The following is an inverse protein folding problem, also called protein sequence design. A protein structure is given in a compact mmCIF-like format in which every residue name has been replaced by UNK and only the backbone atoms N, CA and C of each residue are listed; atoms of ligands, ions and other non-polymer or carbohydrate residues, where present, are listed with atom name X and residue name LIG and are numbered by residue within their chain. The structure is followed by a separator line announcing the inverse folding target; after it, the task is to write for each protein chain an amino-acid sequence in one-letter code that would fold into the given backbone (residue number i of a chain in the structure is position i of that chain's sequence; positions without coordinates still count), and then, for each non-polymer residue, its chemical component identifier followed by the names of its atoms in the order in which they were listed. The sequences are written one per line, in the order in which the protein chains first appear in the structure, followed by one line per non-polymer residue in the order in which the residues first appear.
data_IF_207381059556
#
_entry.id   IF_207381059556
#
_cell.length_a   1.000
_cell.length_b   1.000
_cell.length_c   1.000
_cell.angle_alpha   90.00
_cell.angle_beta   90.00
_cell.angle_gamma   90.00
#
_symmetry.space_group_name_H-M   'P 1'
#
loop_
_entity.id
_entity.type
_entity.pdbx_description
1 polymer ?
#
# COMPACT_ATOMS: atom_id res chain seq x y z
N UNK A 1 -3.64 5.87 7.09
CA UNK A 1 -4.33 4.42 6.76
C UNK A 1 -2.77 3.53 6.68
N UNK A 2 -2.52 2.80 7.29
CA UNK A 2 -1.08 2.10 6.75
C UNK A 2 -0.71 1.11 5.76
N UNK A 3 -1.79 1.20 4.81
CA UNK A 3 -1.26 0.52 3.66
C UNK A 3 -1.44 1.57 2.46
N UNK A 4 -1.05 1.25 0.97
CA UNK A 4 -1.55 1.69 0.00
C UNK A 4 -2.60 1.85 -0.49
N UNK A 5 -3.10 0.65 -0.70
CA UNK A 5 -4.59 0.74 -0.89
C UNK A 5 -5.67 -0.17 0.03
N UNK A 6 -6.83 0.36 0.12
CA UNK A 6 -8.03 -0.37 0.96
C UNK A 6 -7.85 -1.86 0.74
N UNK A 7 -7.59 -2.20 -0.36
CA UNK A 7 -7.65 -3.60 -0.47
C UNK A 7 -6.85 -5.15 0.27
N UNK A 8 -5.66 -3.65 0.27
CA UNK A 8 -4.11 -4.20 1.35
C UNK A 8 -4.54 -4.77 2.63
N UNK A 9 -5.49 -4.30 2.90
CA UNK A 9 -5.36 -4.65 4.36
C UNK A 9 -6.19 -5.88 4.89
N UNK A 10 -6.75 -6.50 3.23
CA UNK A 10 -6.90 -8.17 3.35
C UNK A 10 -5.61 -9.11 2.82
N UNK A 11 -4.32 -8.59 3.31
CA UNK A 11 -3.60 -9.17 2.57
C UNK A 11 -2.41 -9.35 4.16
N UNK A 12 -2.55 -8.25 5.32
CA UNK A 12 -2.03 -8.65 6.31
C UNK A 12 -2.21 -9.36 6.77
N UNK A 13 -0.94 -9.86 7.53
CA UNK A 13 -0.41 -11.20 7.94
C UNK A 13 -1.66 -11.94 9.18
N UNK A 14 -2.41 -10.92 10.04
CA UNK A 14 -2.79 -11.60 10.79
C UNK A 14 -5.01 -11.93 10.02
N UNK A 15 -4.81 -11.01 9.14
CA UNK A 15 -6.03 -11.72 8.47
C UNK A 15 -6.01 -12.88 7.62
N UNK A 16 -4.89 -12.71 6.77
CA UNK A 16 -4.15 -14.07 6.21
C UNK A 16 -4.49 -15.02 6.96
N UNK A 17 -3.95 -15.11 8.46
CA UNK A 17 -4.12 -16.08 9.01
C UNK A 17 -5.62 -16.73 9.55
N UNK A 18 -6.00 -15.88 9.86
CA UNK A 18 -7.82 -15.98 9.62
C UNK A 18 -8.24 -16.75 8.42
N UNK A 19 -7.49 -16.21 7.71
CA UNK A 19 -8.54 -16.69 6.30
C UNK A 19 -7.95 -18.43 6.10
N UNK A 20 -6.81 -18.71 6.43
CA UNK A 20 -5.60 -20.27 6.30
C UNK A 20 -6.84 -20.64 7.44
N UNK A 21 -6.91 -20.51 8.90
CA UNK A 21 -7.71 -21.30 9.31
C UNK A 21 -9.17 -21.80 8.99
N UNK A 22 -9.94 -20.78 8.29
CA UNK A 22 -11.72 -20.89 8.23
C UNK A 22 -11.28 -21.72 6.94
N UNK A 23 -10.62 -21.44 6.15
CA UNK A 23 -10.13 -22.08 4.59
C UNK A 23 -9.54 -23.74 4.83
N UNK A 24 -9.57 -23.84 6.11
CA UNK A 24 -8.85 -25.39 6.36
C UNK A 24 -7.44 -25.85 6.45
N UNK A 25 -6.69 -24.78 6.02
CA UNK A 25 -5.05 -25.23 5.20
C UNK A 25 -4.29 -25.79 6.33
N UNK A 26 -3.92 -27.08 5.89
CA UNK A 26 -2.88 -27.79 6.60
C UNK A 26 -1.76 -27.35 7.26
N UNK A 27 -1.15 -26.09 6.31
CA UNK A 27 0.39 -25.60 7.40
C UNK A 27 0.08 -24.51 7.07
N UNK A 28 -0.61 -23.80 7.79
CA UNK A 28 -1.07 -22.25 8.01
C UNK A 28 0.25 -21.26 7.73
N UNK A 29 1.50 -21.47 8.36
CA UNK A 29 2.69 -20.90 7.98
C UNK A 29 3.24 -20.70 6.87
N UNK A 30 3.12 -22.18 6.19
CA UNK A 30 3.76 -22.23 4.85
C UNK A 30 3.04 -21.43 4.00
N UNK A 31 1.90 -21.46 3.57
CA UNK A 31 0.33 -21.04 2.92
C UNK A 31 1.05 -18.91 2.79
N UNK A 32 1.16 -18.92 4.46
CA UNK A 32 1.57 -17.67 4.40
C UNK A 32 2.33 -16.81 3.99
N UNK A 33 3.48 -17.47 4.09
CA UNK A 33 5.16 -17.34 3.12
C UNK A 33 4.89 -18.19 1.95
N UNK A 34 4.45 -18.44 1.39
CA UNK A 34 4.00 -18.58 0.16
C UNK A 34 3.53 -17.45 -0.42
N UNK A 35 2.28 -17.41 -0.16
CA UNK A 35 1.85 -15.99 -0.34
C UNK A 35 2.85 -14.11 0.02
N UNK A 36 3.69 -14.37 0.86
CA UNK A 36 4.54 -13.42 0.90
C UNK A 36 5.29 -13.32 -0.25
N UNK A 37 5.62 -14.23 -0.29
CA UNK A 37 7.03 -14.31 -1.72
C UNK A 37 6.24 -14.18 -2.96
N UNK A 38 5.22 -14.79 -3.07
CA UNK A 38 4.56 -14.46 -4.27
C UNK A 38 4.15 -12.99 -4.69
N UNK A 39 3.90 -12.03 -3.06
CA UNK A 39 3.81 -10.78 -3.59
C UNK A 39 5.25 -9.94 -3.71
N UNK A 40 5.80 -10.42 -2.95
CA UNK A 40 7.18 -9.82 -3.12
C UNK A 40 7.70 -9.83 -4.13
N UNK A 41 7.83 -11.03 -4.58
CA UNK A 41 9.22 -11.32 -5.68
C UNK A 41 8.34 -11.56 -6.81
N UNK A 42 6.60 -12.03 -7.33
CA UNK A 42 6.66 -12.06 -8.55
C UNK A 42 5.57 -10.91 -8.53
N UNK A 43 4.98 -10.45 -7.88
CA UNK A 43 3.93 -9.15 -8.32
C UNK A 43 4.61 -7.92 -8.12
N UNK A 44 5.36 -7.36 -6.65
CA UNK A 44 5.97 -6.45 -6.73
C UNK A 44 7.28 -6.12 -7.16
N UNK A 45 8.05 -7.06 -7.66
CA UNK A 45 9.10 -7.30 -8.12
C UNK A 45 8.77 -6.77 -9.66
N UNK A 46 7.99 -7.56 -10.54
CA UNK A 46 7.51 -7.23 -11.87
C UNK A 46 7.04 -6.06 -12.21
N UNK A 47 6.58 -5.24 -11.14
CA UNK A 47 5.74 -3.94 -11.21
C UNK A 47 6.51 -3.04 -11.13
N UNK A 48 7.89 -3.05 -10.52
CA UNK A 48 8.47 -2.21 -9.76
C UNK A 48 8.45 -0.71 -10.27
N UNK A 49 8.94 -0.98 -11.48
CA UNK A 49 9.27 0.51 -12.65
C UNK A 49 7.94 1.07 -12.26
N UNK A 50 7.23 0.55 -12.76
CA UNK A 50 5.75 1.09 -12.95
C UNK A 50 5.53 1.58 -11.62
N UNK A 51 5.93 1.27 -10.10
CA UNK A 51 5.58 2.23 -8.82
C UNK A 51 6.51 2.56 -8.39
N UNK A 52 7.50 2.72 -8.87
CA UNK A 52 7.98 3.96 -9.03
C UNK A 52 7.75 5.32 -9.42
N UNK A 53 7.31 4.72 -10.93
CA UNK A 53 6.92 6.18 -11.54
C UNK A 53 5.54 6.65 -11.09
N UNK A 54 4.75 5.98 -10.95
CA UNK A 54 3.59 6.41 -10.12
C UNK A 54 3.80 6.77 -8.39
N UNK A 55 4.48 6.56 -7.70
CA UNK A 55 4.82 7.58 -6.85
C UNK A 55 5.73 8.74 -7.14
N UNK A 56 6.69 9.17 -7.99
CA UNK A 56 7.29 10.10 -8.56
C UNK A 56 6.24 11.10 -9.04
N UNK A 57 5.43 10.51 -9.68
CA UNK A 57 4.30 11.17 -10.21
C UNK A 57 3.66 12.21 -9.03
N UNK A 58 3.43 10.99 -8.39
CA UNK A 58 2.19 11.54 -7.85
C UNK A 58 3.18 12.87 -6.27
N UNK A 59 4.48 12.58 -6.37
CA UNK A 59 5.25 13.51 -5.42
C UNK A 59 5.63 14.71 -5.95
N UNK A 60 5.38 14.83 -7.09
CA UNK A 60 6.20 15.73 -8.17
C UNK A 60 4.23 16.47 -8.05
N UNK A 61 3.39 15.84 -8.15
CA UNK A 61 1.79 16.99 -8.22
C UNK A 61 2.18 17.29 -7.11
N UNK A 62 2.29 16.56 -5.72
CA UNK A 62 2.04 17.27 -4.70
C UNK A 62 3.18 18.81 -4.71
N UNK A 63 4.38 18.53 -5.32
CA UNK A 63 5.73 19.71 -5.05
C UNK A 63 4.81 20.92 -5.75
N UNK A 64 4.82 20.48 -7.64
CA UNK A 64 4.03 21.95 -7.75
C UNK A 64 3.09 22.14 -7.61
N UNK A 65 1.67 21.42 -6.63
CA UNK A 65 0.38 22.14 -6.33
C UNK A 65 0.77 23.00 -4.88
N UNK A 66 1.88 23.05 -4.12
CA UNK A 66 2.41 23.67 -2.88
C UNK A 66 3.84 25.07 -3.51
N UNK A 67 3.51 25.06 -4.30
CA UNK A 67 4.28 26.55 -5.58
C UNK A 67 4.02 27.48 -4.41
N UNK A 68 4.88 28.55 -3.61
CA UNK A 68 3.96 29.48 -3.39
C UNK A 68 4.99 30.92 -4.26
N UNK A 69 4.47 31.28 -5.18
CA UNK A 69 4.85 32.39 -6.19
C UNK A 69 5.24 33.09 -5.48
N UNK A 70 5.02 33.76 -4.55
CA UNK A 70 4.72 35.34 -4.15
C UNK A 70 5.85 35.25 -2.99
N UNK A 71 6.83 34.04 -2.47
CA UNK A 71 7.65 34.06 -1.66
C UNK A 71 8.87 33.94 -2.35
N UNK A 72 8.72 33.46 -4.02
CA UNK A 72 10.08 33.69 -4.77
C UNK A 72 10.57 34.70 -5.27
N UNK A 73 11.92 34.91 -5.28
CA UNK A 73 12.70 36.08 -6.02
C UNK A 73 12.52 36.11 -7.49
N UNK A 74 12.19 37.21 -7.58
CA UNK A 74 12.12 38.07 -8.86
C UNK A 74 11.22 39.37 -9.13
N UNK A 75 11.51 40.48 -9.85
CA UNK A 75 11.08 41.38 -9.48
C UNK A 75 9.17 41.62 -10.27
N UNK A 76 8.93 40.25 -11.18
CA UNK A 76 7.73 40.18 -11.61
C UNK A 76 7.20 38.61 -11.29
N UNK A 77 5.77 38.88 -11.74
CA UNK A 77 5.40 37.56 -11.01
C UNK A 77 5.74 36.26 -12.00
N UNK A 78 6.27 36.58 -13.61
CA UNK A 78 6.81 35.94 -14.56
C UNK A 78 8.11 35.11 -13.58
N UNK A 79 9.08 36.08 -13.39
CA UNK A 79 10.30 35.65 -12.68
C UNK A 79 10.22 34.92 -11.46
N UNK A 80 9.33 35.27 -10.58
CA UNK A 80 9.47 34.77 -9.39
C UNK A 80 8.47 33.44 -10.02
N UNK A 81 7.65 32.88 -10.73
CA UNK A 81 7.11 31.69 -11.03
C UNK A 81 8.06 30.60 -11.72
N UNK A 82 8.84 31.28 -12.85
CA UNK A 82 10.17 30.63 -12.93
C UNK A 82 10.91 29.88 -12.05
N UNK A 83 11.31 31.11 -10.81
CA UNK A 83 12.00 30.79 -10.05
C UNK A 83 11.80 29.44 -8.93
N UNK A 84 10.63 29.40 -8.67
CA UNK A 84 9.79 29.15 -7.75
C UNK A 84 9.61 27.35 -8.74
N UNK A 85 9.24 27.15 -9.16
CA UNK A 85 9.30 25.92 -10.34
C UNK A 85 10.94 24.92 -10.77
N UNK A 86 11.92 26.14 -10.92
CA UNK A 86 12.98 25.84 -11.13
C UNK A 86 13.39 25.14 -9.83
N UNK A 87 13.09 25.19 -8.44
CA UNK A 87 13.33 24.42 -7.31
C UNK A 87 13.10 23.08 -7.27
N UNK A 88 12.14 23.03 -8.33
CA UNK A 88 11.48 21.22 -8.64
C UNK A 88 12.35 20.76 -9.28
N UNK A 89 13.27 19.39 -9.12
CA UNK A 89 13.57 18.81 -9.44
C UNK A 89 13.42 17.34 -9.99
N UNK A 90 13.11 16.90 -10.71
CA UNK A 90 12.17 15.85 -10.81
C UNK A 90 13.16 14.63 -11.09
N UNK A 91 14.20 14.61 -11.79
CA UNK A 91 15.43 13.52 -11.43
C UNK A 91 15.71 13.55 -10.17
N UNK A 92 16.13 14.47 -9.65
CA UNK A 92 16.27 13.93 -7.88
C UNK A 92 15.45 13.37 -7.22
N UNK A 93 13.97 13.85 -7.43
CA UNK A 93 12.50 12.70 -6.96
C UNK A 93 12.57 11.49 -7.66
N UNK A 94 12.84 11.08 -8.81
CA UNK A 94 13.06 9.93 -9.25
C UNK A 94 14.15 8.81 -8.94
N UNK A 95 15.07 9.57 -8.76
CA UNK A 95 16.17 8.58 -7.73
C UNK A 95 16.20 8.50 -6.03
N UNK A 96 14.95 9.35 -5.96
CA UNK A 96 14.90 8.80 -4.06
C UNK A 96 13.92 7.96 -4.69
N UNK A 97 12.47 8.02 -4.72
CA UNK A 97 11.99 6.87 -4.96
C UNK A 97 12.24 5.69 -5.59
N UNK A 98 13.68 5.51 -6.69
CA UNK A 98 13.98 4.69 -6.90
C UNK A 98 15.22 3.48 -5.98
N UNK A 99 15.78 4.18 -5.38
CA UNK A 99 16.54 3.91 -4.22
C UNK A 99 15.49 3.15 -3.14
N UNK A 100 14.38 4.21 -3.01
CA UNK A 100 13.33 3.38 -1.58
C UNK A 100 12.99 2.16 -1.97
N UNK A 101 12.39 2.83 -3.09
CA UNK A 101 11.59 1.23 -3.82
C UNK A 101 12.57 -0.49 -3.58
N UNK A 102 13.59 0.60 -4.50
CA UNK A 102 14.88 -0.62 -4.20
C UNK A 102 15.01 -1.25 -3.19
N UNK A 103 15.51 -0.33 -2.44
CA UNK A 103 15.69 -1.03 -0.69
C UNK A 103 14.46 -1.95 0.12
N UNK A 104 13.34 -1.44 -0.30
CA UNK A 104 12.16 -2.38 0.10
C UNK A 104 12.35 -3.77 -0.30
N UNK A 105 12.61 -3.61 -1.88
CA UNK A 105 12.24 -4.66 -2.66
C UNK A 105 13.56 -6.04 -2.14
N UNK A 106 14.68 -4.94 -1.46
CA UNK A 106 15.91 -5.87 -1.40
C UNK A 106 15.86 -6.15 0.21
N UNK A 107 15.28 -5.63 0.60
CA UNK A 107 14.70 -6.41 2.37
C UNK A 107 13.95 -7.22 2.39
N UNK A 108 13.34 -7.38 1.52
CA UNK A 108 11.93 -8.01 1.04
C UNK A 108 10.94 -7.66 2.48
N UNK A 109 11.14 -6.81 2.52
CA UNK A 109 9.68 -6.66 3.80
C UNK A 109 8.65 -6.19 3.74
N UNK A 110 7.56 -7.47 3.96
CA UNK A 110 6.45 -7.23 3.29
C UNK A 110 5.62 -6.38 4.04
N UNK A 111 5.70 -5.50 4.99
CA UNK A 111 4.57 -5.17 5.57
C UNK A 111 5.29 -4.03 4.55
N UNK A 112 6.25 -3.48 4.75
CA UNK A 112 6.31 -2.30 3.89
C UNK A 112 6.18 -2.15 1.97
N UNK A 113 6.19 -3.41 1.67
CA UNK A 113 5.18 -3.41 0.39
C UNK A 113 4.00 -3.38 -0.06
N UNK A 114 3.05 -4.10 1.29
CA UNK A 114 2.12 -3.43 1.58
C UNK A 114 1.92 -1.84 1.65
N UNK A 115 2.33 -1.21 2.33
CA UNK A 115 2.36 0.21 2.37
C UNK A 115 2.68 1.43 1.47
N UNK A 116 3.29 0.38 -0.07
CA UNK A 116 4.08 1.38 -1.04
C UNK A 116 3.72 0.87 -2.24
N UNK A 117 2.90 -0.26 -2.07
CA UNK A 117 2.51 -1.18 -3.69
C UNK A 117 1.01 -0.79 -3.69
N UNK A 118 1.01 0.17 -4.66
CA UNK A 118 -0.24 0.54 -5.57
C UNK A 118 -0.91 -0.14 -6.38
N UNK A 119 -1.34 -1.27 -6.33
CA UNK A 119 -1.91 -2.14 -6.96
C UNK A 119 -3.40 -2.94 -6.72
N UNK A 120 -4.33 -2.33 -7.68
CA UNK A 120 -5.68 -2.62 -7.35
C UNK A 120 -5.85 -3.98 -7.98
N UNK A 121 -6.37 -5.01 -6.76
CA UNK A 121 -7.04 -6.24 -7.37
C UNK A 121 -5.54 -6.83 -6.95
N UNK A 122 -4.74 -6.69 -6.06
CA UNK A 122 -3.84 -7.67 -5.34
C UNK A 122 -4.26 -8.50 -4.34
N UNK A 123 -4.98 -8.22 -4.00
CA UNK A 123 -6.30 -9.34 -2.73
C UNK A 123 -7.17 -10.73 -3.59
N UNK A 124 -7.42 -9.70 -5.14
CA UNK A 124 -7.99 -10.99 -6.11
C UNK A 124 -7.31 -11.92 -6.38
N UNK A 125 -5.79 -12.28 -6.81
CA UNK A 125 -5.50 -12.77 -6.81
C UNK A 125 -4.61 -14.11 -6.36
N UNK A 126 -4.67 -14.02 -4.74
CA UNK A 126 -4.20 -14.69 -3.75
C UNK A 126 -5.02 -16.17 -3.27
N UNK A 127 -6.72 -15.92 -3.74
CA UNK A 127 -7.55 -16.96 -3.54
C UNK A 127 -7.19 -18.99 -3.55
N UNK A 128 -6.04 -18.81 -5.03
CA UNK A 128 -5.91 -19.98 -5.06
C UNK A 128 -4.69 -20.75 -3.99
N UNK A 129 -3.68 -20.13 -3.22
CA UNK A 129 -3.10 -20.12 -2.04
C UNK A 129 -4.24 -21.13 -0.80
N UNK A 130 -5.47 -20.80 -1.01
CA UNK A 130 -6.58 -21.23 0.43
C UNK A 130 -7.44 -22.11 -0.69
N UNK A 131 -6.94 -23.04 -1.60
CA UNK A 131 -7.85 -23.54 -2.86
C UNK A 131 -9.24 -23.25 -3.36
N UNK A 132 -9.88 -21.86 -3.31
CA UNK A 132 -10.27 -20.68 -3.59
C UNK A 132 -9.96 -20.07 -4.70
N UNK A 133 -11.02 -19.59 -5.30
CA UNK A 133 -11.31 -18.66 -7.01
C UNK A 133 -10.34 -17.70 -6.57
N UNK A 134 -9.65 -17.02 -6.96
CA UNK A 134 -8.87 -15.45 -6.38
C UNK A 134 -10.12 -14.39 -6.50
N UNK A 135 -10.78 -14.41 -7.11
CA UNK A 135 -12.02 -12.98 -7.32
C UNK A 135 -12.47 -13.49 -6.31
N UNK A 136 -13.12 -14.62 -5.90
CA UNK A 136 -13.79 -14.59 -4.01
C UNK A 136 -12.70 -14.49 -3.09
N UNK A 137 -11.75 -14.25 -2.93
CA UNK A 137 -11.22 -14.03 -1.47
C UNK A 137 -11.53 -12.96 -0.83
N UNK A 138 -11.81 -11.84 -1.23
CA UNK A 138 -11.88 -10.43 -0.66
C UNK A 138 -13.67 -10.74 0.13
N UNK A 139 -14.55 -10.95 -0.80
CA UNK A 139 -15.82 -11.33 -0.82
C UNK A 139 -15.90 -12.54 0.83
N UNK A 140 -14.83 -13.35 0.33
CA UNK A 140 -14.98 -14.48 1.56
C UNK A 140 -14.71 -14.15 3.09
N UNK A 141 -13.53 -13.36 2.56
CA UNK A 141 -13.12 -12.40 4.25
C UNK A 141 -13.84 -11.38 4.63
N UNK A 142 -14.75 -10.53 3.92
CA UNK A 142 -15.60 -9.53 4.11
C UNK A 142 -17.25 -10.72 5.15
N UNK A 143 -17.36 -11.79 4.34
CA UNK A 143 -18.16 -12.40 4.73
C UNK A 143 -17.93 -12.99 6.29
N UNK A 144 -16.85 -12.93 6.61
CA UNK A 144 -16.54 -13.87 7.98
C UNK A 144 -16.83 -12.43 9.25
N UNK A 145 -17.15 -11.07 8.53
CA UNK A 145 -17.97 -9.93 9.31
C UNK A 145 -19.36 -10.57 10.10
N UNK A 146 -19.64 -11.53 9.19
CA UNK A 146 -21.02 -11.90 9.62
C UNK A 146 -21.19 -13.08 10.19
N UNK A 147 -20.16 -13.84 10.36
CA UNK A 147 -19.59 -14.63 11.00
C UNK A 147 -18.78 -14.83 12.39
N UNK A 148 -18.69 -16.48 13.31
CA UNK A 148 -17.91 -16.18 14.61
C UNK A 148 -16.98 -15.54 14.41
N UNK A 149 -16.02 -15.45 13.80
CA UNK A 149 -14.90 -14.60 13.04
C UNK A 149 -14.86 -13.39 13.20
N UNK A 150 -16.23 -12.49 13.58
CA UNK A 150 -16.00 -11.28 13.47
C UNK A 150 -15.32 -10.61 14.15
N UNK A 151 -15.13 -10.50 15.23
CA UNK A 151 -14.24 -10.15 16.50
C UNK A 151 -13.16 -10.21 15.96
N UNK A 152 -12.23 -11.38 15.95
CA UNK A 152 -10.73 -11.86 15.35
C UNK A 152 -10.78 -11.09 14.36
N UNK A 153 -10.99 -10.75 13.51
CA UNK A 153 -10.92 -10.05 11.97
C UNK A 153 -11.33 -8.47 12.47
N UNK A 154 -12.20 -7.88 13.30
CA UNK A 154 -11.65 -6.71 13.72
C UNK A 154 -10.66 -6.39 14.43
N UNK A 155 -10.13 -7.28 15.62
CA UNK A 155 -8.90 -6.99 16.17
C UNK A 155 -7.41 -7.15 15.40
N UNK A 156 -7.75 -7.83 14.40
CA UNK A 156 -6.64 -8.09 13.26
C UNK A 156 -6.35 -6.51 12.89
N UNK A 157 -7.58 -6.50 12.20
CA UNK A 157 -7.86 -5.13 10.97
C UNK A 157 -7.32 -3.75 12.20
N UNK A 158 -7.80 -3.94 13.21
CA UNK A 158 -7.66 -2.22 14.02
C UNK A 158 -6.47 -1.71 14.25
N UNK A 159 -5.04 -2.27 14.09
CA UNK A 159 -3.84 -1.40 14.29
C UNK A 159 -3.76 -0.75 12.50
N UNK A 160 -4.23 -1.04 11.25
CA UNK A 160 -4.24 -0.72 10.43
C UNK A 160 -5.29 0.22 9.60
N UNK A 161 -6.18 0.17 11.03
CA UNK A 161 -7.22 1.52 10.57
C UNK A 161 -7.00 2.45 11.05
N UNK A 162 -7.22 4.04 10.31
CA UNK A 162 -7.22 4.95 11.85
C UNK A 162 -8.20 4.93 12.57
N UNK A 163 -7.57 5.72 14.37
CA UNK A 163 -8.79 5.82 15.31
C UNK A 163 -9.81 6.30 14.84
N UNK A 164 -11.00 6.35 15.32
CA UNK A 164 -12.16 7.78 15.08
C UNK A 164 -11.31 8.76 16.16
N UNK A 165 -11.41 10.00 16.05
CA UNK A 165 -11.27 11.02 17.02
C UNK A 165 -12.35 10.21 18.01
N UNK A 166 -11.86 10.35 19.25
CA UNK A 166 -12.95 10.14 20.27
C UNK A 166 -13.79 11.49 20.30
N UNK A 167 -15.23 11.11 19.77
CA UNK A 167 -16.08 12.62 20.32
C UNK A 167 -16.30 12.75 21.76
N UNK A 168 -15.84 13.58 22.07
CA UNK A 168 -15.82 14.49 23.48
C UNK A 168 -17.38 14.47 23.21
N UNK A 169 -18.69 13.82 23.92
CA UNK A 169 -19.58 14.17 24.25
C UNK A 169 -19.29 15.44 25.15
N UNK A 170 -19.95 16.50 24.82
CA UNK A 170 -20.57 17.40 26.16
C UNK A 170 -21.26 17.46 26.62
#
# INVERSE_FOLDING_TARGET
MEVAEIENLFLVEPVLRIAAERFACDNIDNVIQEIKDYIIHQRFANELTRQIEQATKSCLKTLYSSIEVTEAEGDTLSEKFKNAIAKIKPEEELLKQEAYFTDIKTAADYEKVLKVYNAKGLSSSIGHFFGINDKEYCKKIIGLLHSDHKEKLLDALKPYVPSLPKTTSN
#
